data_IF_266541394972
#
_entry.id   IF_266541394972
#
_cell.length_a   1.000
_cell.length_b   1.000
_cell.length_c   1.000
_cell.angle_alpha   90.00
_cell.angle_beta   90.00
_cell.angle_gamma   90.00
#
_symmetry.space_group_name_H-M   'P 1'
#
loop_
_entity.id
_entity.type
_entity.pdbx_description
1 polymer ?
#
# COMPACT_ATOMS: atom_id res chain seq x y z
N UNK A 1 -6.25 -32.81 3.58
CA UNK A 1 -7.17 -31.79 4.56
C UNK A 1 -6.29 -31.01 5.41
N UNK A 2 -5.97 -30.13 5.45
CA UNK A 2 -5.84 -28.60 6.55
C UNK A 2 -5.87 -27.48 6.13
N UNK A 3 -7.11 -27.02 6.17
CA UNK A 3 -7.78 -25.51 5.87
C UNK A 3 -6.83 -24.44 6.96
N UNK A 4 -6.04 -23.44 6.36
CA UNK A 4 -5.78 -22.23 6.96
C UNK A 4 -6.58 -21.18 6.88
N UNK A 5 -7.82 -20.74 7.73
CA UNK A 5 -8.44 -20.04 7.31
C UNK A 5 -7.81 -18.98 8.61
N UNK A 6 -7.05 -17.54 7.97
CA UNK A 6 -6.80 -16.98 8.88
C UNK A 6 -7.43 -16.10 8.33
N UNK A 7 -8.83 -15.93 9.08
CA UNK A 7 -9.56 -14.37 9.09
C UNK A 7 -9.08 -13.57 9.77
N UNK A 8 -8.61 -12.36 9.76
CA UNK A 8 -8.52 -11.12 10.43
C UNK A 8 -9.45 -9.54 10.31
N UNK A 9 -9.97 -10.00 11.50
CA UNK A 9 -11.03 -9.11 11.16
C UNK A 9 -10.81 -7.25 11.67
N UNK A 10 -11.56 -6.79 10.30
CA UNK A 10 -11.59 -5.48 10.50
C UNK A 10 -11.39 -4.39 11.50
N UNK A 11 -11.21 -3.41 10.76
CA UNK A 11 -11.18 -2.01 11.39
C UNK A 11 -11.69 -0.88 10.01
N UNK A 12 -12.72 -0.88 9.86
CA UNK A 12 -13.72 0.15 8.39
C UNK A 12 -13.34 1.38 9.51
N UNK A 13 -12.58 2.32 9.46
CA UNK A 13 -12.97 3.75 9.58
C UNK A 13 -13.30 4.53 8.54
N UNK A 14 -14.90 4.87 8.61
CA UNK A 14 -15.30 5.71 7.81
C UNK A 14 -14.98 7.41 8.23
N UNK A 15 -14.48 7.97 7.35
CA UNK A 15 -14.57 9.35 7.59
C UNK A 15 -15.06 10.07 6.29
N UNK A 16 -16.74 10.04 6.83
CA UNK A 16 -17.64 10.72 5.50
C UNK A 16 -17.60 12.21 5.70
N UNK A 17 -17.20 12.72 4.53
CA UNK A 17 -16.98 14.16 4.60
C UNK A 17 -18.51 14.90 4.09
N UNK A 18 -19.57 15.24 4.64
CA UNK A 18 -21.08 15.44 4.77
C UNK A 18 -20.56 16.79 3.76
N UNK A 19 -20.95 16.79 2.88
CA UNK A 19 -20.70 18.54 1.97
C UNK A 19 -22.91 18.29 1.81
N UNK A 20 -23.40 19.36 2.06
CA UNK A 20 -24.93 19.66 2.01
C UNK A 20 -25.05 19.75 0.39
N UNK A 21 -25.82 19.38 -0.48
CA UNK A 21 -26.17 19.73 -1.25
C UNK A 21 -27.14 18.70 -2.62
N UNK A 22 -28.42 19.42 -2.77
CA UNK A 22 -29.77 18.95 -2.73
C UNK A 22 -29.33 18.56 -4.27
N UNK A 23 -29.56 17.15 -4.72
CA UNK A 23 -30.00 16.90 -6.30
C UNK A 23 -28.93 15.66 -6.66
N UNK A 24 -29.77 14.45 -7.08
CA UNK A 24 -29.58 13.55 -8.06
C UNK A 24 -28.58 12.38 -6.81
N UNK A 25 -28.61 11.55 -7.00
CA UNK A 25 -27.66 9.95 -6.30
C UNK A 25 -26.74 9.58 -7.05
N UNK A 26 -25.60 10.15 -7.56
CA UNK A 26 -24.11 9.96 -7.86
C UNK A 26 -23.51 9.62 -6.90
N UNK A 27 -23.52 8.27 -7.03
CA UNK A 27 -22.46 7.69 -5.87
C UNK A 27 -20.81 8.28 -5.45
N UNK A 28 -20.63 8.81 -4.50
CA UNK A 28 -19.64 9.05 -4.47
C UNK A 28 -18.13 7.97 -4.28
N UNK A 29 -16.75 8.59 -5.02
CA UNK A 29 -16.14 7.98 -4.83
C UNK A 29 -15.57 7.89 -3.47
N UNK A 30 -15.14 6.97 -2.90
CA UNK A 30 -14.04 6.76 -1.51
C UNK A 30 -12.80 6.32 -1.78
N UNK A 31 -11.99 6.68 -1.30
CA UNK A 31 -10.40 6.79 -1.21
C UNK A 31 -9.82 6.67 -0.01
N UNK A 32 -8.73 5.81 0.37
CA UNK A 32 -7.85 5.91 1.74
C UNK A 32 -6.37 5.83 1.71
N UNK A 33 -5.61 5.76 2.09
CA UNK A 33 -4.30 5.75 2.42
C UNK A 33 -3.77 5.74 3.73
N UNK A 34 -2.87 4.66 4.06
CA UNK A 34 -2.43 4.57 5.34
C UNK A 34 -0.80 4.08 5.04
N UNK A 35 0.12 4.75 5.96
CA UNK A 35 1.31 4.17 6.19
C UNK A 35 1.47 4.10 7.75
N UNK A 36 2.17 2.98 8.35
CA UNK A 36 2.14 2.72 9.78
C UNK A 36 3.72 2.67 9.61
N UNK A 37 5.01 3.50 9.90
CA UNK A 37 6.15 3.28 10.28
C UNK A 37 6.44 3.01 11.52
N UNK A 38 7.22 1.35 12.05
CA UNK A 38 7.22 1.20 13.40
C UNK A 38 9.12 1.43 13.56
N UNK A 39 9.20 2.93 14.23
CA UNK A 39 10.16 3.53 14.32
C UNK A 39 10.63 2.78 16.00
N UNK A 40 11.81 1.83 16.22
CA UNK A 40 11.69 1.62 17.57
C UNK A 40 12.90 2.74 18.38
N UNK A 41 11.41 3.68 18.89
CA UNK A 41 12.23 5.45 19.89
C UNK A 41 13.02 4.51 20.68
N UNK A 42 14.32 4.33 20.47
CA UNK A 42 14.87 4.53 22.06
C UNK A 42 14.98 6.48 22.22
N UNK A 43 14.52 6.62 23.34
CA UNK A 43 14.31 7.80 23.73
C UNK A 43 16.32 8.32 24.13
N UNK A 44 16.65 9.45 24.02
CA UNK A 44 16.24 10.47 24.72
C UNK A 44 16.87 11.65 23.87
N UNK A 45 16.53 13.16 24.18
CA UNK A 45 17.46 14.66 24.08
C UNK A 45 16.81 15.16 22.23
N UNK A 46 16.04 16.06 22.74
CA UNK A 46 15.24 16.66 21.53
C UNK A 46 16.02 18.20 21.08
N UNK A 47 15.84 18.37 19.50
CA UNK A 47 16.05 19.72 18.99
C UNK A 47 14.74 19.46 17.50
N UNK A 48 15.20 20.66 16.89
CA UNK A 48 13.68 20.96 16.25
C UNK A 48 14.62 21.15 14.76
N UNK A 49 13.54 20.67 13.89
CA UNK A 49 13.40 20.21 12.53
C UNK A 49 14.84 20.59 11.58
N UNK A 50 15.67 19.74 10.86
CA UNK A 50 16.46 19.76 10.30
C UNK A 50 16.37 20.17 8.70
N UNK A 51 15.72 21.41 8.27
CA UNK A 51 16.00 21.62 6.84
C UNK A 51 17.36 21.61 6.23
N UNK A 52 17.70 20.09 5.07
CA UNK A 52 18.72 19.35 4.45
C UNK A 52 19.50 20.62 3.80
N UNK A 53 20.37 21.34 4.18
CA UNK A 53 21.28 22.15 3.14
C UNK A 53 22.82 21.51 3.66
N UNK A 54 22.92 21.49 2.15
CA UNK A 54 24.03 20.16 2.09
C UNK A 54 25.76 21.49 2.47
N UNK A 55 26.22 20.79 3.05
CA UNK A 55 27.68 21.38 3.41
C UNK A 55 28.58 20.35 3.66
N UNK A 56 29.71 20.20 2.92
CA UNK A 56 30.51 19.40 3.73
C UNK A 56 32.01 19.56 4.81
N UNK A 57 31.88 19.20 5.83
CA UNK A 57 32.56 19.13 7.32
C UNK A 57 33.87 18.09 6.94
N UNK A 58 34.68 18.58 7.84
CA UNK A 58 36.23 17.62 7.97
C UNK A 58 35.80 16.83 9.14
N UNK A 59 36.42 15.60 8.91
CA UNK A 59 36.36 14.50 9.72
C UNK A 59 37.57 14.90 11.17
N UNK A 60 37.37 14.94 12.27
CA UNK A 60 38.18 14.63 13.46
C UNK A 60 37.64 13.25 14.25
N UNK A 61 38.35 12.63 14.08
CA UNK A 61 38.25 11.08 14.42
C UNK A 61 37.64 11.41 16.23
N UNK A 62 37.12 10.64 16.88
CA UNK A 62 36.59 10.54 18.08
C UNK A 62 35.63 8.99 18.05
N UNK A 63 36.45 8.07 18.82
CA UNK A 63 35.68 6.78 19.12
C UNK A 63 35.05 7.36 19.85
N UNK A 64 33.76 7.30 18.99
CA UNK A 64 32.29 6.98 19.80
C UNK A 64 32.13 5.63 19.70
N UNK A 65 31.44 5.02 20.94
CA UNK A 65 31.44 3.77 21.31
C UNK A 65 29.40 3.93 21.06
N UNK A 66 29.59 4.20 19.80
CA UNK A 66 27.76 3.74 19.46
C UNK A 66 27.34 2.71 19.47
N UNK A 67 27.34 1.47 20.06
CA UNK A 67 26.36 0.49 19.78
C UNK A 67 25.32 1.05 19.32
N UNK A 68 25.19 1.18 17.66
CA UNK A 68 24.78 1.26 16.73
C UNK A 68 23.45 0.11 16.96
N UNK A 69 22.38 0.29 17.00
CA UNK A 69 21.18 -0.61 17.74
C UNK A 69 20.21 -0.62 16.69
N UNK A 70 21.02 -0.95 14.88
CA UNK A 70 20.87 -1.34 14.47
C UNK A 70 18.83 -1.87 14.26
N UNK A 71 17.85 -0.94 14.50
CA UNK A 71 16.37 -1.47 14.24
C UNK A 71 16.37 -2.28 12.80
N UNK A 72 15.51 -3.40 12.61
CA UNK A 72 15.22 -3.78 11.42
C UNK A 72 14.15 -2.59 10.44
N UNK A 73 14.41 -2.40 9.64
CA UNK A 73 13.12 -1.70 8.71
C UNK A 73 11.55 -2.49 8.66
N UNK A 74 10.73 -1.70 9.74
CA UNK A 74 9.37 -2.46 9.57
C UNK A 74 8.28 -1.00 9.16
N UNK A 75 7.52 -1.69 8.52
CA UNK A 75 6.19 -0.95 8.35
C UNK A 75 5.07 -2.16 7.61
N UNK A 76 3.73 -0.81 7.59
CA UNK A 76 2.69 -1.39 6.98
C UNK A 76 2.04 -0.15 6.14
N UNK A 77 1.74 -0.59 4.86
CA UNK A 77 1.22 0.53 3.48
C UNK A 77 -0.23 -0.30 3.17
N UNK A 78 -0.91 0.73 3.30
CA UNK A 78 -2.17 0.18 2.62
C UNK A 78 -3.37 1.04 1.81
N UNK A 79 -3.66 1.12 0.59
CA UNK A 79 -4.26 1.82 -0.48
C UNK A 79 -5.81 1.17 -0.58
N UNK A 80 -6.78 2.53 -1.00
CA UNK A 80 -8.10 1.86 -1.58
C UNK A 80 -8.34 2.93 -2.47
N UNK A 81 -9.38 2.62 -3.60
CA UNK A 81 -10.32 3.51 -4.08
C UNK A 81 -11.26 2.45 -3.95
N UNK A 82 -12.85 3.22 -4.12
CA UNK A 82 -14.19 2.05 -4.16
C UNK A 82 -14.66 3.60 -5.08
N UNK A 83 -14.62 3.81 -6.46
CA UNK A 83 -15.49 4.56 -7.24
C UNK A 83 -16.47 3.55 -8.12
N UNK A 84 -17.69 3.71 -8.06
CA UNK A 84 -18.66 2.92 -8.50
C UNK A 84 -19.01 3.51 -9.49
N UNK A 85 -18.74 4.97 -9.46
CA UNK A 85 -19.88 5.59 -10.88
C UNK A 85 -18.55 5.61 -12.16
N UNK A 86 -17.06 5.04 -12.06
CA UNK A 86 -16.05 5.02 -12.66
C UNK A 86 -15.88 3.42 -12.89
N UNK A 87 -16.58 2.84 -12.17
CA UNK A 87 -15.76 1.24 -12.25
C UNK A 87 -14.37 0.95 -11.37
N UNK A 88 -13.55 2.42 -10.94
CA UNK A 88 -12.31 2.44 -10.32
C UNK A 88 -12.49 1.78 -8.69
N UNK A 89 -12.47 0.10 -9.04
CA UNK A 89 -12.08 -0.35 -7.39
C UNK A 89 -10.92 -0.99 -7.63
N UNK A 90 -9.94 -0.48 -6.16
CA UNK A 90 -9.25 -1.24 -6.34
C UNK A 90 -8.52 -1.07 -4.98
N UNK A 91 -7.24 -1.66 -4.57
CA UNK A 91 -7.01 -2.12 -3.43
C UNK A 91 -5.42 -2.85 -2.98
N UNK A 92 -4.87 -2.27 -1.97
CA UNK A 92 -3.21 -2.47 -1.61
C UNK A 92 -2.92 -2.78 -0.87
N UNK A 93 -2.22 -3.67 0.18
CA UNK A 93 -1.71 -3.77 1.06
C UNK A 93 -0.11 -4.23 1.30
N UNK A 94 0.90 -3.58 2.16
CA UNK A 94 2.18 -4.15 1.81
C UNK A 94 2.37 -4.33 3.27
N UNK A 95 3.61 -4.90 3.89
CA UNK A 95 4.10 -4.89 5.00
C UNK A 95 5.25 -5.37 5.01
N UNK A 96 6.46 -4.70 5.45
CA UNK A 96 8.24 -4.92 5.19
C UNK A 96 8.65 -5.13 6.85
N UNK A 97 9.34 -6.65 6.92
CA UNK A 97 9.83 -6.53 7.87
C UNK A 97 11.20 -7.17 8.02
N UNK A 98 11.77 -6.43 8.79
CA UNK A 98 13.82 -6.17 7.62
C UNK A 98 13.74 -6.20 6.09
N UNK A 99 14.77 -7.14 6.25
CA UNK A 99 14.96 -7.50 4.20
C UNK A 99 13.72 -8.58 3.21
N UNK A 100 12.48 -8.79 4.12
CA UNK A 100 11.18 -9.36 4.20
C UNK A 100 10.54 -8.25 3.18
N UNK A 101 9.39 -8.36 2.57
CA UNK A 101 8.45 -7.65 1.82
C UNK A 101 7.23 -8.59 1.85
N UNK A 102 6.13 -8.53 1.35
CA UNK A 102 4.74 -9.16 1.32
C UNK A 102 3.58 -8.31 1.40
N UNK A 103 2.89 -9.02 0.34
CA UNK A 103 1.75 -7.78 0.30
C UNK A 103 0.49 -8.48 -0.65
N UNK A 104 -0.25 -7.71 -1.38
CA UNK A 104 -0.89 -8.15 -2.20
C UNK A 104 -1.93 -6.83 -2.64
N UNK A 105 -2.00 -6.39 -4.20
CA UNK A 105 -3.08 -5.50 -4.27
C UNK A 105 -4.22 -5.97 -5.40
N UNK A 106 -5.58 -5.65 -5.64
CA UNK A 106 -6.29 -6.28 -6.53
C UNK A 106 -7.11 -4.83 -7.29
N UNK A 107 -7.23 -5.33 -8.16
CA UNK A 107 -8.03 -4.33 -9.52
C UNK A 107 -9.14 -4.82 -10.37
N UNK A 108 -10.49 -4.20 -10.43
CA UNK A 108 -11.54 -4.35 -11.46
C UNK A 108 -10.68 -3.92 -12.74
N UNK A 109 -10.70 -5.03 -13.66
CA UNK A 109 -9.68 -4.77 -15.24
C UNK A 109 -11.19 -4.41 -15.91
N UNK A 110 -10.92 -3.64 -16.93
CA UNK A 110 -11.80 -3.17 -18.04
C UNK A 110 -12.54 -4.35 -19.03
N UNK A 111 -12.19 -5.42 -18.83
CA UNK A 111 -12.92 -6.54 -19.27
C UNK A 111 -13.68 -7.36 -18.46
N UNK A 112 -14.09 -6.70 -16.97
CA UNK A 112 -15.16 -7.36 -16.05
C UNK A 112 -14.41 -8.03 -15.21
N UNK A 113 -12.76 -8.80 -15.17
CA UNK A 113 -12.41 -9.61 -14.43
C UNK A 113 -12.33 -8.84 -12.75
N UNK A 114 -11.21 -9.40 -11.89
CA UNK A 114 -10.93 -8.87 -11.37
C UNK A 114 -9.81 -9.68 -10.93
N UNK A 115 -8.25 -8.90 -11.23
CA UNK A 115 -6.97 -9.46 -10.70
C UNK A 115 -6.58 -9.03 -9.19
N UNK A 116 -6.00 -10.24 -8.46
CA UNK A 116 -5.40 -9.81 -7.38
C UNK A 116 -4.06 -10.87 -7.53
N UNK A 117 -2.84 -9.78 -6.90
CA UNK A 117 -1.65 -10.37 -6.97
C UNK A 117 -1.22 -10.45 -5.65
N UNK A 118 -0.47 -11.55 -5.22
CA UNK A 118 -0.01 -11.63 -4.00
C UNK A 118 1.22 -11.88 -4.39
N UNK A 119 1.71 -11.10 -3.47
CA UNK A 119 3.48 -11.17 -4.02
C UNK A 119 4.34 -11.55 -2.77
N UNK A 120 5.44 -11.77 -2.48
CA UNK A 120 6.44 -11.56 -1.78
C UNK A 120 8.09 -11.37 -2.56
N UNK A 121 8.97 -10.84 -1.60
CA UNK A 121 10.21 -9.97 -1.94
C UNK A 121 11.67 -10.46 -0.77
N UNK A 122 12.45 -11.43 -0.47
CA UNK A 122 13.21 -11.34 0.44
C UNK A 122 14.72 -11.81 -0.68
N UNK A 123 16.15 -11.07 0.10
CA UNK A 123 17.27 -11.68 -0.40
C UNK A 123 17.90 -12.74 -0.33
N UNK A 124 16.90 -13.68 -0.46
CA UNK A 124 17.26 -15.37 -0.86
C UNK A 124 16.65 -16.10 -2.05
N UNK A 125 15.70 -15.35 -2.32
CA UNK A 125 14.50 -16.20 -2.85
C UNK A 125 14.10 -14.94 -3.96
N UNK A 126 14.31 -13.74 -4.10
CA UNK A 126 14.00 -12.24 -4.55
C UNK A 126 12.63 -12.11 -4.75
N UNK A 127 11.88 -11.71 -5.41
CA UNK A 127 10.49 -11.06 -5.51
C UNK A 127 9.97 -12.82 -6.16
N UNK A 128 9.17 -12.73 -5.77
CA UNK A 128 7.96 -13.88 -5.86
C UNK A 128 6.59 -13.34 -6.32
N UNK A 129 5.73 -13.97 -6.94
CA UNK A 129 4.34 -13.37 -6.81
C UNK A 129 3.10 -14.57 -7.43
N UNK A 130 1.98 -14.60 -7.37
CA UNK A 130 1.04 -15.25 -7.63
C UNK A 130 -0.15 -14.69 -8.07
N UNK A 131 -0.59 -14.52 -9.40
CA UNK A 131 -1.46 -13.47 -10.10
C UNK A 131 -3.09 -14.87 -10.24
N UNK A 132 -4.10 -14.40 -9.65
CA UNK A 132 -5.33 -14.92 -9.51
C UNK A 132 -6.13 -13.73 -10.74
N UNK A 133 -6.81 -14.34 -11.48
CA UNK A 133 -8.14 -13.56 -12.26
C UNK A 133 -9.61 -14.56 -12.16
N UNK A 134 -10.15 -13.89 -11.30
CA UNK A 134 -11.40 -13.84 -11.17
C UNK A 134 -12.55 -13.28 -12.01
N UNK A 135 -13.71 -13.82 -12.39
CA UNK A 135 -14.91 -13.49 -13.31
C UNK A 135 -14.60 -14.06 -14.78
N UNK A 136 -15.16 -13.53 -16.05
CA UNK A 136 -15.16 -13.48 -17.27
C UNK A 136 -14.70 -12.64 -18.43
N UNK A 137 -13.55 -12.76 -18.53
CA UNK A 137 -13.12 -11.62 -19.76
C UNK A 137 -14.07 -11.51 -20.91
N UNK A 138 -14.53 -10.05 -20.76
CA UNK A 138 -15.25 -9.63 -22.16
C UNK A 138 -14.26 -8.84 -23.06
N UNK A 139 -14.07 -9.36 -24.28
CA UNK A 139 -13.36 -8.38 -24.54
C UNK A 139 -14.39 -7.57 -26.25
N UNK A 140 -14.54 -6.22 -25.92
CA UNK A 140 -15.01 -5.82 -26.61
C UNK A 140 -15.09 -5.67 -28.34
N UNK A 141 -15.22 -6.26 -28.92
CA UNK A 141 -14.82 -6.29 -30.51
C UNK A 141 -15.29 -4.98 -31.17
N UNK A 142 -14.45 -4.17 -31.48
CA UNK A 142 -14.64 -2.59 -32.29
C UNK A 142 -15.13 -3.02 -33.20
N UNK A 143 -16.48 -2.17 -33.25
CA UNK A 143 -17.55 -1.85 -34.44
C UNK A 143 -16.21 -1.06 -35.50
N UNK A 144 -16.19 -1.87 -36.46
CA UNK A 144 -15.86 -1.16 -37.71
C UNK A 144 -16.77 -0.35 -38.28
N UNK A 145 -16.93 1.29 -38.08
CA UNK A 145 -17.74 2.14 -39.13
C UNK A 145 -16.91 2.29 -39.92
N UNK A 146 -17.84 1.38 -41.06
CA UNK A 146 -17.65 1.46 -42.43
C UNK A 146 -17.99 2.84 -42.58
N UNK A 147 -17.43 4.00 -43.40
CA UNK A 147 -17.95 5.51 -43.67
C UNK A 147 -18.03 5.71 -45.38
#
# INVERSE_FOLDING_TARGET
>A
MYIKVIAAATVLALASGQLNGYGYGHGHAQSSQSIVLHQNHGQIHGGPAVVLQHQPTHYTGHYDNHQDYYAAPHYAFEYSVADHHTGDIKSQHETREGDAVQGAYSLHEADGTVRTVQYTADAHNGFNAVVHREGHATHAVPVQRHY
#
